data_IF_941605639522
#
_entry.id   IF_941605639522
#
_cell.length_a   1.000
_cell.length_b   1.000
_cell.length_c   1.000
_cell.angle_alpha   90.00
_cell.angle_beta   90.00
_cell.angle_gamma   90.00
#
_symmetry.space_group_name_H-M   'P 1'
#
loop_
_entity.id
_entity.type
_entity.pdbx_description
1 polymer ?
#
# COMPACT_ATOMS: atom_id res chain seq x y z
N UNK A 1 5.15 12.59 6.72
CA UNK A 1 6.33 11.39 6.99
C UNK A 1 5.81 10.86 5.03
N UNK A 2 7.55 10.33 4.21
CA UNK A 2 7.12 9.34 3.60
C UNK A 2 6.73 7.70 4.26
N UNK A 3 6.13 6.67 4.19
CA UNK A 3 5.77 5.74 4.12
C UNK A 3 5.86 4.67 3.08
N UNK A 4 6.68 3.73 3.00
CA UNK A 4 7.01 2.48 2.24
C UNK A 4 6.37 1.24 2.42
N UNK A 5 5.10 0.94 1.96
CA UNK A 5 4.41 -0.42 2.48
C UNK A 5 3.96 -1.18 1.21
N UNK A 6 4.29 -0.38 -0.34
CA UNK A 6 4.28 -1.30 -1.62
C UNK A 6 5.29 -2.04 -1.20
N UNK A 7 6.49 -1.99 -0.83
CA UNK A 7 7.43 -3.18 -0.88
C UNK A 7 8.35 -2.83 -0.12
N UNK A 8 9.45 -3.78 0.15
CA UNK A 8 11.14 -3.85 0.95
C UNK A 8 12.04 -3.57 0.23
N UNK A 9 12.62 -3.52 1.06
CA UNK A 9 14.65 -4.17 0.60
C UNK A 9 15.12 -5.56 0.27
N UNK A 10 15.27 -6.05 -0.81
CA UNK A 10 16.13 -7.30 -0.68
C UNK A 10 17.34 -7.54 0.29
N UNK A 11 16.96 -8.08 1.62
CA UNK A 11 17.80 -7.71 2.72
C UNK A 11 17.42 -9.26 3.69
N UNK A 12 18.02 -10.22 3.16
CA UNK A 12 17.79 -11.03 4.14
C UNK A 12 18.57 -11.70 5.20
N UNK A 13 19.58 -10.33 5.64
CA UNK A 13 21.05 -10.72 6.50
C UNK A 13 19.96 -9.98 7.73
N UNK A 14 19.59 -8.46 7.70
CA UNK A 14 19.56 -7.57 8.35
C UNK A 14 18.00 -7.19 8.28
N UNK A 15 16.86 -7.22 7.35
CA UNK A 15 16.13 -6.76 7.07
C UNK A 15 14.66 -7.70 7.24
N UNK A 16 13.88 -8.22 6.65
CA UNK A 16 12.64 -8.38 6.26
C UNK A 16 12.35 -9.61 5.45
N UNK A 17 13.16 -9.65 4.42
CA UNK A 17 13.23 -10.66 3.57
C UNK A 17 13.65 -12.18 3.91
N UNK A 18 14.08 -12.19 5.63
CA UNK A 18 14.23 -14.00 5.83
C UNK A 18 14.40 -13.67 7.57
N UNK A 19 13.71 -12.52 7.83
CA UNK A 19 14.11 -12.50 9.30
C UNK A 19 13.93 -13.72 10.22
N UNK A 20 12.83 -14.47 9.81
CA UNK A 20 12.09 -15.68 10.58
C UNK A 20 12.64 -17.20 9.80
N UNK A 21 13.60 -16.56 9.09
CA UNK A 21 13.92 -18.27 8.23
C UNK A 21 13.11 -18.71 7.01
N UNK A 22 11.74 -17.90 7.21
CA UNK A 22 10.98 -18.12 6.00
C UNK A 22 11.15 -16.78 5.29
N UNK A 23 11.57 -16.79 4.02
CA UNK A 23 11.28 -15.44 2.82
C UNK A 23 10.06 -14.96 2.57
N UNK A 24 8.94 -16.12 2.69
CA UNK A 24 7.66 -15.47 2.58
C UNK A 24 6.87 -15.05 3.78
N UNK A 25 7.27 -15.01 4.71
CA UNK A 25 6.80 -14.13 5.99
C UNK A 25 6.15 -13.46 5.73
N UNK A 26 6.72 -12.21 5.53
CA UNK A 26 6.33 -10.63 5.17
C UNK A 26 5.57 -10.90 3.47
N UNK A 27 6.33 -11.78 2.56
CA UNK A 27 5.85 -11.24 1.24
C UNK A 27 5.15 -12.27 0.57
N UNK A 28 4.55 -12.11 -1.00
CA UNK A 28 4.13 -13.07 -1.63
C UNK A 28 5.19 -13.95 -1.42
N UNK A 29 5.04 -15.24 -2.36
CA UNK A 29 5.46 -16.49 -2.47
C UNK A 29 5.35 -16.47 -3.95
N UNK A 30 6.35 -17.12 -4.79
CA UNK A 30 6.37 -16.91 -6.37
C UNK A 30 6.75 -15.81 -7.04
N UNK A 31 6.37 -15.83 -8.29
CA UNK A 31 6.35 -15.09 -9.13
C UNK A 31 6.06 -13.56 -8.73
N UNK A 32 5.31 -13.17 -7.32
CA UNK A 32 4.35 -12.12 -6.76
C UNK A 32 5.77 -11.86 -6.05
N UNK A 33 6.83 -12.53 -5.58
CA UNK A 33 7.60 -12.60 -4.45
C UNK A 33 8.48 -11.19 -4.67
N UNK A 34 9.02 -10.75 -5.88
CA UNK A 34 10.05 -9.60 -6.31
C UNK A 34 8.96 -8.56 -7.50
N UNK A 35 9.44 -7.15 -7.04
CA UNK A 35 8.83 -6.19 -7.85
C UNK A 35 10.12 -6.46 -9.18
N UNK A 36 9.37 -6.32 -10.28
CA UNK A 36 9.90 -6.54 -11.77
C UNK A 36 10.83 -5.96 -12.22
N UNK A 37 10.07 -4.30 -11.27
CA UNK A 37 10.66 -2.97 -12.08
C UNK A 37 11.92 -2.48 -10.94
N UNK A 38 11.41 -2.87 -9.52
CA UNK A 38 12.55 -1.94 -8.92
C UNK A 38 13.45 -2.60 -7.50
N UNK A 39 13.51 -4.14 -7.58
CA UNK A 39 14.80 -4.76 -7.08
C UNK A 39 14.08 -4.42 -5.38
N UNK A 40 12.86 -5.28 -5.55
CA UNK A 40 12.59 -4.91 -3.69
C UNK A 40 11.68 -6.41 -3.93
N UNK A 41 10.80 -6.94 -2.30
CA UNK A 41 10.08 -8.04 -1.91
C UNK A 41 8.73 -7.04 -2.01
N UNK A 42 7.80 -7.55 -2.69
CA UNK A 42 6.29 -7.58 -2.37
C UNK A 42 5.47 -7.71 -1.27
N UNK A 43 4.81 -7.36 -0.44
CA UNK A 43 4.12 -7.55 0.98
C UNK A 43 2.81 -7.93 0.18
N UNK A 44 2.61 -9.22 1.59
CA UNK A 44 1.65 -10.08 1.19
C UNK A 44 0.50 -9.66 1.78
N UNK A 45 -0.39 -8.87 1.64
CA UNK A 45 -1.00 -8.21 1.82
C UNK A 45 -2.98 -9.22 1.83
N UNK A 46 -3.13 -10.26 1.54
CA UNK A 46 -3.55 -11.45 2.20
C UNK A 46 -3.10 -11.96 3.23
N UNK A 47 -2.46 -11.89 4.01
CA UNK A 47 -2.28 -12.25 5.20
C UNK A 47 -2.59 -11.16 6.33
N UNK A 48 -3.17 -11.89 7.49
CA UNK A 48 -3.48 -11.03 8.38
C UNK A 48 -2.22 -10.21 9.51
N UNK A 49 -1.44 -11.38 9.52
CA UNK A 49 -0.09 -10.72 10.61
C UNK A 49 0.66 -9.86 9.37
N UNK A 50 0.71 -9.85 8.20
CA UNK A 50 1.34 -8.67 7.65
C UNK A 50 0.62 -7.46 7.50
N UNK A 51 -0.68 -7.57 7.21
CA UNK A 51 -1.60 -6.78 7.43
C UNK A 51 -1.78 -5.54 8.93
N UNK A 52 -1.86 -6.61 9.87
CA UNK A 52 -1.75 -6.65 11.76
C UNK A 52 -0.09 -5.77 11.46
N UNK A 53 0.94 -6.21 10.44
CA UNK A 53 2.09 -5.05 10.87
C UNK A 53 2.28 -3.98 10.47
N UNK A 54 1.87 -3.96 9.11
CA UNK A 54 1.55 -2.55 8.44
C UNK A 54 1.07 -1.74 8.86
N UNK A 55 -0.29 -1.95 9.68
CA UNK A 55 -1.50 -1.01 9.91
C UNK A 55 -0.74 -0.64 11.19
N UNK A 56 -0.22 -1.42 12.79
CA UNK A 56 0.84 -0.99 13.63
C UNK A 56 1.99 0.06 13.07
N UNK A 57 2.10 -0.11 11.86
CA UNK A 57 3.50 0.68 11.66
C UNK A 57 2.93 2.30 11.70
N UNK A 58 1.95 2.24 10.90
CA UNK A 58 1.16 3.17 10.69
C UNK A 58 0.74 4.49 12.11
N UNK A 59 0.55 3.35 13.23
CA UNK A 59 -0.30 3.73 14.37
C UNK A 59 1.29 4.15 15.19
N UNK A 60 2.12 3.29 15.19
CA UNK A 60 3.65 3.38 15.94
C UNK A 60 3.92 4.98 15.31
N UNK A 61 4.22 4.88 14.20
CA UNK A 61 4.22 6.39 13.84
C UNK A 61 3.98 7.75 14.34
N UNK A 62 2.22 7.73 14.39
CA UNK A 62 1.30 8.53 14.94
C UNK A 62 1.70 8.88 16.21
N UNK A 63 1.39 7.51 16.96
CA UNK A 63 0.94 7.52 18.44
C UNK A 63 2.44 7.95 19.10
N UNK A 64 3.71 7.28 18.49
CA UNK A 64 4.86 7.53 19.38
C UNK A 64 5.91 8.73 19.12
N UNK A 65 5.74 9.13 17.66
CA UNK A 65 6.91 10.42 17.29
C UNK A 65 5.89 11.18 16.70
N UNK A 66 4.09 11.14 16.63
CA UNK A 66 3.72 12.09 16.49
C UNK A 66 3.90 13.06 15.10
N UNK A 67 3.84 11.77 14.11
CA UNK A 67 3.71 12.66 12.79
C UNK A 67 1.99 12.95 12.23
N UNK A 68 2.14 13.93 11.72
CA UNK A 68 0.75 14.67 10.74
C UNK A 68 0.02 14.31 10.21
N UNK A 69 0.56 12.79 9.62
CA UNK A 69 0.17 12.12 8.71
C UNK A 69 0.85 10.86 7.78
N UNK A 70 0.89 10.82 6.86
CA UNK A 70 1.72 9.94 5.41
C UNK A 70 1.25 10.26 4.19
N UNK A 71 2.38 10.19 3.16
CA UNK A 71 2.28 9.96 2.21
C UNK A 71 2.89 8.41 1.71
N UNK A 72 2.12 7.82 1.07
CA UNK A 72 1.77 6.32 0.48
C UNK A 72 3.23 6.62 -0.53
N UNK A 73 4.28 5.91 -0.56
CA UNK A 73 4.68 5.64 -1.60
C UNK A 73 4.48 4.31 -2.63
N UNK A 74 4.06 4.27 -4.06
CA UNK A 74 4.07 3.65 -4.88
C UNK A 74 3.17 2.68 -4.50
N UNK A 75 1.73 3.86 -4.64
CA UNK A 75 0.58 3.27 -4.08
C UNK A 75 -0.39 2.54 -5.53
N UNK A 76 0.30 3.34 -6.94
CA UNK A 76 -0.05 2.15 -8.07
C UNK A 76 0.46 0.98 -8.18
N UNK A 77 1.68 0.61 -7.74
CA UNK A 77 2.09 -0.52 -7.58
C UNK A 77 1.14 -1.59 -6.68
N UNK A 78 1.16 -1.03 -5.66
CA UNK A 78 -0.44 -1.53 -4.84
C UNK A 78 -1.56 -2.36 -5.31
N UNK A 79 -1.99 -1.09 -6.51
CA UNK A 79 -3.48 -1.16 -6.29
C UNK A 79 -3.61 -2.85 -7.32
N UNK A 80 -2.50 -2.95 -8.64
CA UNK A 80 -2.38 -3.71 -9.28
C UNK A 80 -1.40 -5.02 -9.30
N UNK A 81 -2.10 -5.94 -9.80
CA UNK A 81 -1.33 -7.15 -9.89
C UNK A 81 -0.26 -7.03 -11.00
N UNK A 82 -0.31 -6.29 -11.91
CA UNK A 82 0.41 -5.64 -12.73
C UNK A 82 1.47 -4.73 -12.04
N UNK A 83 1.91 -4.21 -10.97
CA UNK A 83 1.97 -2.94 -10.69
C UNK A 83 1.68 -1.55 -11.73
N UNK A 84 0.71 -1.50 -12.34
CA UNK A 84 0.72 -0.65 -13.64
C UNK A 84 1.29 -0.71 -14.45
N UNK A 85 2.67 -1.90 -14.25
CA UNK A 85 3.59 -1.22 -15.48
C UNK A 85 2.71 -1.72 -16.75
N UNK A 86 3.06 -1.36 -18.12
CA UNK A 86 2.67 -1.56 -19.46
C UNK A 86 1.33 -1.08 -19.80
N UNK A 87 0.64 -1.07 -18.19
CA UNK A 87 -0.83 -0.99 -18.88
C UNK A 87 -0.95 0.98 -18.97
N UNK A 88 -2.41 1.18 -19.52
CA UNK A 88 -2.70 2.11 -19.73
C UNK A 88 -4.46 2.77 -19.22
N UNK A 89 -4.32 3.49 -18.62
CA UNK A 89 -6.00 3.34 -18.15
C UNK A 89 -6.60 4.28 -18.69
N UNK A 90 -7.12 4.13 -19.71
CA UNK A 90 -7.96 5.07 -20.65
C UNK A 90 -9.17 5.30 -20.64
N UNK A 91 -10.07 4.43 -20.16
CA UNK A 91 -11.43 4.01 -19.98
C UNK A 91 -11.75 3.79 -17.82
N UNK A 92 -12.89 3.57 -18.31
CA UNK A 92 -13.34 3.76 -16.72
C UNK A 92 -13.44 2.16 -16.50
N UNK A 93 -13.62 1.10 -17.55
CA UNK A 93 -13.76 -0.53 -17.23
C UNK A 93 -11.61 -0.38 -16.82
N UNK A 94 -10.67 0.18 -17.50
CA UNK A 94 -9.68 -0.60 -17.29
C UNK A 94 -9.01 -0.67 -15.47
N UNK A 95 -10.26 0.44 -14.73
CA UNK A 95 -9.49 0.14 -13.57
C UNK A 95 -10.43 -0.63 -12.90
N UNK A 96 -10.87 -1.57 -13.39
CA UNK A 96 -11.85 -2.51 -12.91
C UNK A 96 -12.28 -4.14 -13.12
N UNK A 97 -10.66 -4.30 -14.22
CA UNK A 97 -11.05 -5.41 -14.90
C UNK A 97 -10.84 -6.92 -14.25
N UNK A 98 -10.55 -6.88 -13.09
CA UNK A 98 -10.10 -7.97 -12.47
C UNK A 98 -9.00 -8.46 -12.25
N UNK A 99 -7.70 -6.72 -12.54
CA UNK A 99 -6.72 -6.61 -12.21
C UNK A 99 -6.17 -6.03 -11.18
N UNK A 100 -6.80 -6.18 -10.38
CA UNK A 100 -7.29 -4.89 -8.59
C UNK A 100 -6.51 -5.87 -7.87
N UNK A 101 -5.27 -5.73 -6.86
CA UNK A 101 -4.96 -6.44 -5.82
C UNK A 101 -6.10 -5.93 -4.72
N UNK A 102 -7.23 -6.68 -4.21
CA UNK A 102 -8.28 -6.39 -3.79
C UNK A 102 -7.68 -6.66 -2.22
N UNK A 103 -6.82 -7.32 -2.02
CA UNK A 103 -6.09 -7.29 -0.77
C UNK A 103 -5.13 -6.06 -0.20
N UNK A 104 -4.82 -5.65 -1.32
CA UNK A 104 -3.92 -4.13 -1.06
C UNK A 104 -4.85 -3.50 -0.73
N UNK A 105 -5.91 -2.92 -1.72
CA UNK A 105 -7.15 -1.86 -1.80
C UNK A 105 -7.57 -2.13 -0.21
N UNK A 106 -7.57 -3.17 0.38
CA UNK A 106 -8.42 -3.27 1.59
C UNK A 106 -7.28 -2.85 3.11
N UNK A 107 -6.40 -3.27 2.76
CA UNK A 107 -5.43 -2.58 3.21
C UNK A 107 -4.82 -1.30 3.20
N UNK A 108 -4.77 -0.83 2.32
CA UNK A 108 -5.31 1.14 1.94
C UNK A 108 -6.21 1.41 2.55
N UNK A 109 -7.54 1.21 2.49
CA UNK A 109 -8.81 1.42 3.10
C UNK A 109 -8.52 1.91 4.94
N UNK A 110 -7.62 0.12 5.11
CA UNK A 110 -7.77 0.20 6.54
C UNK A 110 -6.96 0.78 7.10
N UNK A 111 -5.82 1.15 6.35
CA UNK A 111 -4.52 1.91 6.90
C UNK A 111 -5.61 3.62 7.16
N UNK A 112 -6.12 4.18 6.05
CA UNK A 112 -6.71 4.95 6.27
C UNK A 112 -7.75 5.58 7.13
N UNK A 113 -8.50 4.59 7.45
CA UNK A 113 -9.45 4.48 8.71
C UNK A 113 -8.77 4.36 9.95
N UNK A 114 -7.99 3.79 10.17
CA UNK A 114 -7.06 3.65 11.44
C UNK A 114 -6.29 4.72 11.92
N UNK A 115 -5.78 5.67 10.60
CA UNK A 115 -4.78 6.75 10.64
C UNK A 115 -5.71 8.16 11.23
N UNK A 116 -7.02 7.98 10.33
CA UNK A 116 -7.65 9.03 11.03
C UNK A 116 -8.61 8.94 12.42
N UNK A 117 -9.01 7.81 12.27
CA UNK A 117 -9.28 7.23 13.75
C UNK A 117 -8.25 7.98 15.07
N UNK A 118 -7.00 7.22 14.95
CA UNK A 118 -6.13 7.71 15.71
C UNK A 118 -5.37 9.39 15.81
N UNK A 119 -5.38 10.00 14.80
CA UNK A 119 -5.52 11.51 15.03
C UNK A 119 -6.64 11.85 13.67
N UNK A 120 -7.77 12.29 13.98
CA UNK A 120 -8.69 12.86 12.73
C UNK A 120 -7.88 13.97 12.04
N UNK A 121 -7.08 14.54 12.38
CA UNK A 121 -6.38 15.52 11.73
C UNK A 121 -5.55 15.42 10.71
N UNK A 122 -4.37 13.92 10.64
CA UNK A 122 -4.10 13.26 10.27
C UNK A 122 -4.20 13.52 8.54
N UNK A 123 -3.64 13.96 7.60
CA UNK A 123 -3.49 13.71 6.38
C UNK A 123 -2.71 12.40 5.95
N UNK A 124 -3.59 11.88 4.59
CA UNK A 124 -3.00 10.87 4.20
C UNK A 124 -2.60 11.33 2.55
N UNK A 125 -1.82 11.28 1.89
CA UNK A 125 -1.22 11.21 0.41
C UNK A 125 -0.89 10.07 -0.22
N UNK A 126 -1.69 9.58 -1.12
CA UNK A 126 -1.56 8.47 -1.93
C UNK A 126 -0.51 9.05 -2.90
N UNK A 127 0.97 8.81 -3.49
CA UNK A 127 1.19 8.92 -4.45
C UNK A 127 0.87 7.66 -5.61
N UNK A 128 -0.01 7.88 -6.67
CA UNK A 128 -0.77 7.26 -7.57
C UNK A 128 -0.79 7.80 -8.73
N UNK A 129 0.02 7.56 -10.08
CA UNK A 129 -0.21 7.74 -11.03
C UNK A 129 -1.01 7.11 -12.59
N UNK A 130 -1.81 5.67 -12.02
CA UNK A 130 -2.82 5.63 -12.36
C UNK A 130 -3.90 6.49 -12.62
N UNK A 131 -4.30 7.19 -12.01
CA UNK A 131 -5.91 7.75 -12.00
C UNK A 131 -6.77 7.13 -11.62
N UNK A 132 -7.22 5.94 -10.62
CA UNK A 132 -7.94 5.12 -10.03
C UNK A 132 -9.08 5.47 -9.21
N UNK A 133 -10.26 5.99 -9.72
CA UNK A 133 -11.44 6.60 -9.17
C UNK A 133 -11.60 6.28 -7.81
N UNK A 134 -12.15 7.13 -6.96
CA UNK A 134 -12.30 6.93 -5.90
C UNK A 134 -11.40 6.85 -4.40
N UNK A 135 -9.78 6.94 -5.23
CA UNK A 135 -8.73 6.88 -4.07
C UNK A 135 -8.89 8.13 -3.51
N UNK A 136 -9.23 8.90 -3.73
CA UNK A 136 -8.84 10.38 -2.59
C UNK A 136 -10.54 10.66 -2.28
N UNK A 137 -11.25 9.62 -2.31
CA UNK A 137 -12.82 10.12 -1.87
C UNK A 137 -13.29 9.42 -0.56
N UNK A 138 -14.22 9.73 -0.25
CA UNK A 138 -14.26 9.90 1.50
C UNK A 138 -15.10 8.29 1.30
N UNK A 139 -15.00 7.05 2.70
CA UNK A 139 -15.69 6.14 3.12
C UNK A 139 -16.83 5.81 2.66
N UNK A 140 -17.58 7.16 2.67
CA UNK A 140 -19.30 7.79 3.11
C UNK A 140 -19.81 7.74 1.11
N UNK A 141 -18.76 7.93 0.53
CA UNK A 141 -18.95 8.06 -0.96
C UNK A 141 -18.47 7.22 -1.62
N UNK A 142 -18.15 5.62 -1.32
CA UNK A 142 -17.47 4.37 -1.39
C UNK A 142 -15.84 4.44 -2.01
N UNK A 143 -15.55 5.77 -1.57
CA UNK A 143 -13.99 5.93 -2.06
C UNK A 143 -12.82 5.06 -0.69
N UNK A 144 -11.79 5.39 -0.77
CA UNK A 144 -10.56 4.42 -0.30
C UNK A 144 -10.00 5.11 0.72
N UNK A 145 -10.40 6.46 1.45
CA UNK A 145 -10.49 6.65 2.40
C UNK A 145 -8.75 8.34 2.14
N UNK A 146 -8.16 8.29 1.22
CA UNK A 146 -7.05 8.98 1.11
C UNK A 146 -7.67 10.36 1.03
N UNK A 147 -6.99 11.52 1.50
CA UNK A 147 -7.04 13.01 1.32
C UNK A 147 -6.86 13.40 -0.13
N UNK A 148 -5.90 12.86 -0.12
CA UNK A 148 -5.01 13.67 -1.28
C UNK A 148 -4.37 12.59 -2.12
N UNK A 149 -4.17 12.83 -3.68
CA UNK A 149 -3.53 12.30 -4.81
C UNK A 149 -2.51 12.81 -5.16
N UNK A 150 -1.27 12.51 -5.22
CA UNK A 150 -0.28 12.54 -6.04
C UNK A 150 0.46 12.61 -7.18
N UNK A 151 0.39 12.57 -8.37
CA UNK A 151 1.10 12.08 -9.17
C UNK A 151 1.94 12.90 -9.85
N UNK A 152 3.64 12.46 -9.67
CA UNK A 152 4.62 12.65 -10.49
C UNK A 152 4.88 12.20 -11.37
#
# INVERSE_FOLDING_TARGET
>A
MDIVHSHAVKNEQEGLGNLAGDPNQYFYPGDRHEHPAWDSLCFDYGKDEVMHFLLSNCKYWLSEYHFDGFRFDGVTSMLYYSHGLGEAFCNYGDYFNGHEDDNAICYLTLANCLIHEVNKHAITIAEEVSGMPGLAAKFADGGYGFDYRMAM
#
